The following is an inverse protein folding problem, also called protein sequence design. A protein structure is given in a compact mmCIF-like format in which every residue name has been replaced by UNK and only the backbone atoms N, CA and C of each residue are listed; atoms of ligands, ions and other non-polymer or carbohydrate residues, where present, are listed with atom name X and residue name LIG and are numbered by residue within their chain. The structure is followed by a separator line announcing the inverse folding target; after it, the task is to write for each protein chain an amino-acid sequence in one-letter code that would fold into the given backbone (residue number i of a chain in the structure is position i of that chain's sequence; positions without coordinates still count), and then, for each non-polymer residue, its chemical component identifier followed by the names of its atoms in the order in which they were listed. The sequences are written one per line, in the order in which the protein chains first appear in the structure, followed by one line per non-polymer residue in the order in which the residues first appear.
data_IF_698731041126
#
_entry.id   IF_698731041126
#
_cell.length_a   1.000
_cell.length_b   1.000
_cell.length_c   1.000
_cell.angle_alpha   90.00
_cell.angle_beta   90.00
_cell.angle_gamma   90.00
#
_symmetry.space_group_name_H-M   'P 1'
#
loop_
_entity.id
_entity.type
_entity.pdbx_description
1 polymer ?
#
# COMPACT_ATOMS: atom_id res chain seq x y z
N UNK A 1 -15.23 -2.26 7.26
CA UNK A 1 -14.57 -1.34 5.92
C UNK A 1 -13.20 -0.88 6.52
N UNK A 2 -12.37 -1.33 6.53
CA UNK A 2 -10.72 -1.23 5.99
C UNK A 2 -10.09 0.34 5.45
N UNK A 3 -9.51 0.93 5.86
CA UNK A 3 -8.57 1.91 4.98
C UNK A 3 -6.74 1.07 4.15
N UNK A 4 -6.97 0.39 3.18
CA UNK A 4 -6.01 -0.40 2.76
C UNK A 4 -5.14 0.99 1.90
N UNK A 5 -3.69 0.62 1.77
CA UNK A 5 -2.82 1.20 0.88
C UNK A 5 -2.33 -0.13 -0.25
N UNK A 6 -2.38 0.30 -1.66
CA UNK A 6 -1.86 -0.69 -2.52
C UNK A 6 -0.33 -0.01 -2.97
N UNK A 7 0.39 -0.79 -2.86
CA UNK A 7 1.81 -0.56 -3.30
C UNK A 7 2.12 -0.17 -5.20
N UNK A 8 2.89 0.76 -5.50
CA UNK A 8 3.29 1.26 -6.81
C UNK A 8 3.61 -0.15 -7.42
N UNK A 9 3.83 -1.25 -7.66
CA UNK A 9 4.15 -2.68 -7.65
C UNK A 9 2.49 -3.27 -8.40
N UNK A 10 2.03 -2.76 -7.97
CA UNK A 10 0.38 -3.41 -7.76
C UNK A 10 -0.20 -2.80 -9.31
N UNK A 11 -1.53 -3.25 -10.13
CA UNK A 11 -2.00 -2.94 -11.59
C UNK A 11 -2.85 -1.78 -10.49
N UNK A 12 -2.99 -0.38 -11.34
CA UNK A 12 -3.86 0.87 -10.43
C UNK A 12 -5.58 0.17 -10.34
N UNK A 13 -5.72 -0.42 -11.20
CA UNK A 13 -7.25 -1.20 -11.37
C UNK A 13 -7.85 -2.24 -10.48
N UNK A 14 -6.55 -3.01 -9.83
CA UNK A 14 -7.34 -3.80 -8.09
C UNK A 14 -7.33 -2.74 -7.32
N UNK A 15 -7.26 -1.43 -6.99
CA UNK A 15 -8.16 -0.34 -5.98
C UNK A 15 -10.04 -0.90 -6.34
N UNK A 16 -10.35 -0.57 -7.66
CA UNK A 16 -11.52 -0.78 -8.12
C UNK A 16 -11.96 -2.03 -7.88
N UNK A 17 -11.54 -3.31 -7.49
CA UNK A 17 -11.79 -5.02 -7.05
C UNK A 17 -12.08 -4.89 -5.39
N UNK A 18 -11.41 -4.31 -5.01
CA UNK A 18 -11.51 -3.79 -3.29
C UNK A 18 -12.36 -2.84 -3.27
N UNK A 19 -13.63 -3.27 -3.29
CA UNK A 19 -15.16 -2.79 -2.92
C UNK A 19 -15.15 -3.13 -1.59
N UNK A 20 -15.75 -2.04 -0.79
CA UNK A 20 -16.55 -1.75 0.44
C UNK A 20 -15.29 -1.40 1.43
N UNK A 21 -13.97 -0.97 1.18
CA UNK A 21 -12.82 -0.40 1.70
C UNK A 21 -12.34 0.51 1.38
N UNK A 22 -11.68 1.75 1.95
CA UNK A 22 -11.65 2.45 1.40
C UNK A 22 -9.79 2.55 0.98
N UNK A 23 -9.45 2.67 -0.19
CA UNK A 23 -8.38 2.59 -0.87
C UNK A 23 -7.26 3.66 -1.32
N UNK A 24 -6.47 3.29 -1.05
CA UNK A 24 -5.60 4.85 -1.96
C UNK A 24 -4.06 3.99 -1.94
N UNK A 25 -3.66 4.55 -2.78
CA UNK A 25 -2.16 3.79 -3.61
C UNK A 25 -0.75 4.76 -3.01
N UNK A 26 0.48 4.34 -2.78
CA UNK A 26 1.41 4.63 -2.57
C UNK A 26 1.85 6.21 -3.64
N UNK A 27 0.87 5.96 -4.72
CA UNK A 27 1.40 6.78 -5.96
C UNK A 27 0.34 8.40 -5.27
N UNK A 28 -0.98 8.14 -4.89
CA UNK A 28 -1.56 8.69 -4.47
C UNK A 28 -0.93 9.84 -3.41
N UNK A 29 -0.49 8.75 -2.49
CA UNK A 29 0.17 9.29 -0.57
C UNK A 29 1.35 9.87 -1.15
N UNK A 30 1.84 10.38 -2.52
CA UNK A 30 3.26 10.53 -2.98
C UNK A 30 4.46 9.72 -2.19
N UNK A 31 4.26 8.52 -1.92
CA UNK A 31 5.25 7.81 -1.22
C UNK A 31 6.51 6.88 -2.56
N UNK A 32 6.26 6.92 -3.44
CA UNK A 32 6.72 6.24 -4.36
C UNK A 32 8.30 6.40 -4.14
N UNK A 33 8.93 5.21 -4.33
CA UNK A 33 10.31 4.90 -4.11
C UNK A 33 10.77 5.23 -2.78
N UNK A 34 9.94 4.88 -1.87
CA UNK A 34 10.30 4.94 -0.80
C UNK A 34 10.66 3.08 -0.11
N UNK A 35 11.97 3.10 0.67
CA UNK A 35 12.02 1.85 0.95
C UNK A 35 11.43 1.20 2.31
N UNK A 36 11.25 -0.41 1.38
CA UNK A 36 10.04 -1.34 2.07
C UNK A 36 9.58 -0.62 3.71
N UNK A 37 11.06 -0.88 4.74
CA UNK A 37 10.56 -0.58 6.13
C UNK A 37 10.40 1.21 6.16
N UNK A 38 10.77 2.21 5.33
CA UNK A 38 10.71 3.11 5.78
C UNK A 38 8.77 3.34 5.31
N UNK A 39 8.72 2.78 4.01
CA UNK A 39 7.02 2.85 3.70
C UNK A 39 6.07 2.03 5.11
N UNK A 40 6.27 0.87 5.43
CA UNK A 40 5.75 0.68 6.58
C UNK A 40 5.44 0.96 7.78
N UNK A 41 6.49 2.10 8.36
CA UNK A 41 6.20 3.29 8.98
C UNK A 41 5.63 4.02 9.02
N UNK A 42 5.46 4.07 7.58
CA UNK A 42 4.41 5.48 7.37
C UNK A 42 3.31 4.85 6.85
N UNK A 43 3.32 3.79 6.68
CA UNK A 43 1.18 3.33 6.58
C UNK A 43 0.97 2.83 7.76
N UNK A 44 1.33 1.82 8.77
CA UNK A 44 1.07 1.34 10.24
C UNK A 44 0.39 2.18 10.78
N UNK A 45 0.47 3.39 11.58
CA UNK A 45 -0.20 4.23 11.69
C UNK A 45 -1.75 4.97 10.71
N UNK A 46 -1.28 4.74 9.53
CA UNK A 46 -2.78 5.23 8.62
C UNK A 46 -3.75 4.19 7.86
N UNK A 47 -2.82 3.14 7.83
CA UNK A 47 -3.92 2.45 7.67
C UNK A 47 -3.70 0.88 7.88
N UNK A 48 -4.76 -0.24 7.88
CA UNK A 48 -5.19 -0.91 8.26
C UNK A 48 -4.59 -2.26 7.45
N UNK A 49 -4.09 -2.11 5.89
CA UNK A 49 -3.63 -3.32 5.37
C UNK A 49 -2.78 -2.29 4.13
N UNK A 50 -2.01 -3.28 4.24
CA UNK A 50 -0.84 -3.10 3.30
C UNK A 50 -1.10 -3.86 2.20
N UNK A 51 -1.10 -3.99 0.64
CA UNK A 51 -1.07 -5.09 -0.19
C UNK A 51 0.16 -4.33 -1.56
N UNK A 52 0.85 -5.64 -0.95
CA UNK A 52 2.02 -5.67 -2.11
C UNK A 52 2.44 -6.82 -2.97
N UNK A 53 3.45 -6.63 -3.53
CA UNK A 53 3.90 -7.94 -4.55
C UNK A 53 5.35 -7.90 -4.41
N UNK A 54 6.01 -6.97 -3.73
CA UNK A 54 7.43 -6.88 -3.25
C UNK A 54 7.30 -8.12 -1.99
N UNK A 55 8.51 -9.08 -2.37
CA UNK A 55 8.65 -10.44 -1.69
C UNK A 55 9.96 -9.57 -1.00
N UNK A 56 10.69 -8.45 -1.19
CA UNK A 56 11.83 -8.33 -0.46
C UNK A 56 11.10 -7.17 1.00
N UNK A 57 9.81 -7.25 1.20
CA UNK A 57 9.36 -6.33 2.52
C UNK A 57 9.28 -7.31 3.51
N UNK A 58 9.45 -8.72 3.72
CA UNK A 58 9.40 -9.53 4.75
C UNK A 58 11.27 -9.87 5.17
N UNK A 59 12.24 -9.36 4.36
CA UNK A 59 13.19 -9.44 4.46
C UNK A 59 14.07 -7.90 4.58
N UNK A 60 13.62 -7.27 4.81
CA UNK A 60 13.98 -5.50 4.78
C UNK A 60 13.59 -4.65 5.88
#
# INVERSE_FOLDING_TARGET
MSTVLLDENLLHDLAHELTGNEVHTVRQMHWNGRKNGELLRLAAPIFDVLVTADHSLEHE
#
